data_IF_074303005871
#
_entry.id   IF_074303005871
#
_cell.length_a   1.000
_cell.length_b   1.000
_cell.length_c   1.000
_cell.angle_alpha   90.00
_cell.angle_beta   90.00
_cell.angle_gamma   90.00
#
_symmetry.space_group_name_H-M   'P 1'
#
loop_
_entity.id
_entity.type
_entity.pdbx_description
1 polymer ?
#
# COMPACT_ATOMS: atom_id res chain seq x y z
N UNK A 1 -56.08 -13.99 -7.75
CA UNK A 1 -55.00 -14.08 -8.89
C UNK A 1 -53.74 -13.50 -8.77
N UNK A 2 -52.93 -12.33 -7.80
CA UNK A 2 -51.96 -11.42 -8.05
C UNK A 2 -50.99 -11.95 -6.79
N UNK A 3 -51.12 -12.71 -5.96
CA UNK A 3 -50.48 -12.90 -4.94
C UNK A 3 -49.46 -14.01 -5.56
N UNK A 4 -49.85 -15.17 -6.24
CA UNK A 4 -49.34 -15.85 -6.67
C UNK A 4 -48.23 -15.65 -7.95
N UNK A 5 -48.94 -14.86 -8.54
CA UNK A 5 -47.83 -13.48 -9.58
C UNK A 5 -46.73 -13.62 -8.67
N UNK A 6 -47.27 -12.85 -8.00
CA UNK A 6 -45.94 -11.72 -7.02
C UNK A 6 -45.50 -12.86 -5.97
N UNK A 7 -45.39 -14.14 -5.73
CA UNK A 7 -44.89 -14.81 -4.77
C UNK A 7 -43.91 -15.74 -5.97
N UNK A 8 -44.23 -15.84 -7.51
CA UNK A 8 -43.88 -16.42 -8.78
C UNK A 8 -42.19 -15.95 -9.16
N UNK A 9 -42.81 -14.59 -9.48
CA UNK A 9 -41.87 -13.59 -9.65
C UNK A 9 -40.88 -12.99 -8.92
N UNK A 10 -41.19 -13.14 -7.30
CA UNK A 10 -40.12 -13.09 -5.93
C UNK A 10 -39.41 -14.39 -5.80
N UNK A 11 -39.62 -15.67 -6.36
CA UNK A 11 -38.63 -16.58 -6.32
C UNK A 11 -37.75 -16.42 -7.36
N UNK A 12 -38.72 -16.60 -8.37
CA UNK A 12 -37.77 -16.15 -9.75
C UNK A 12 -36.14 -15.30 -9.52
N UNK A 13 -36.66 -13.79 -9.36
CA UNK A 13 -35.48 -13.09 -8.73
C UNK A 13 -34.34 -13.76 -7.66
N UNK A 14 -35.06 -14.31 -6.70
CA UNK A 14 -34.04 -14.68 -5.92
C UNK A 14 -32.93 -15.62 -6.34
N UNK A 15 -33.38 -16.71 -7.06
CA UNK A 15 -32.90 -18.08 -8.11
C UNK A 15 -31.78 -17.21 -8.99
N UNK A 16 -32.52 -15.83 -9.35
CA UNK A 16 -31.25 -15.26 -10.85
C UNK A 16 -30.04 -14.56 -10.16
N UNK A 17 -30.43 -14.17 -8.61
CA UNK A 17 -29.87 -13.34 -7.60
C UNK A 17 -28.63 -14.73 -7.02
N UNK A 18 -29.05 -15.58 -6.86
CA UNK A 18 -27.87 -16.56 -6.01
C UNK A 18 -27.08 -17.15 -7.49
N UNK A 19 -27.75 -17.49 -8.62
CA UNK A 19 -26.92 -18.18 -9.51
C UNK A 19 -26.17 -16.90 -10.29
N UNK A 20 -26.31 -15.84 -9.69
CA UNK A 20 -25.56 -14.40 -10.24
C UNK A 20 -24.25 -14.38 -9.41
N UNK A 21 -24.44 -14.44 -8.13
CA UNK A 21 -23.44 -13.99 -6.98
C UNK A 21 -22.63 -15.06 -7.25
N UNK A 22 -23.14 -16.61 -7.50
CA UNK A 22 -22.24 -17.79 -7.99
C UNK A 22 -20.86 -17.61 -8.54
N UNK A 23 -21.77 -17.02 -9.92
CA UNK A 23 -20.91 -16.92 -11.21
C UNK A 23 -19.71 -15.72 -11.13
N UNK A 24 -20.36 -14.85 -10.16
CA UNK A 24 -18.77 -13.64 -9.65
C UNK A 24 -18.50 -13.99 -8.70
N UNK A 25 -18.62 -14.92 -7.80
CA UNK A 25 -17.71 -15.52 -6.42
C UNK A 25 -16.82 -16.56 -7.12
N UNK A 26 -17.01 -17.51 -7.52
CA UNK A 26 -16.07 -18.84 -8.16
C UNK A 26 -14.98 -18.14 -9.33
N UNK A 27 -14.80 -17.51 -9.98
CA UNK A 27 -13.39 -16.67 -10.89
C UNK A 27 -13.37 -15.15 -10.37
N UNK A 28 -13.19 -15.00 -9.11
CA UNK A 28 -12.43 -14.05 -8.49
C UNK A 28 -10.90 -14.38 -8.61
N UNK A 29 -9.82 -13.67 -9.27
CA UNK A 29 -8.61 -14.24 -9.44
C UNK A 29 -8.25 -13.88 -7.99
N UNK A 30 -8.33 -14.45 -6.69
CA UNK A 30 -7.86 -13.87 -5.31
C UNK A 30 -7.66 -14.53 -4.49
N UNK A 31 -8.32 -16.34 -4.56
CA UNK A 31 -7.96 -17.14 -3.66
C UNK A 31 -6.87 -17.96 -3.91
N UNK A 32 -5.38 -18.10 -4.33
CA UNK A 32 -4.56 -19.20 -5.05
C UNK A 32 -4.67 -19.91 -3.63
N UNK A 33 -5.33 -21.51 -3.87
CA UNK A 33 -5.11 -22.46 -3.18
C UNK A 33 -3.55 -23.40 -3.52
N UNK A 34 -2.19 -22.84 -2.91
CA UNK A 34 -1.04 -23.38 -3.29
C UNK A 34 -0.85 -24.46 -3.07
N UNK A 35 -2.03 -25.26 -2.64
CA UNK A 35 -1.42 -26.81 -2.26
C UNK A 35 -1.88 -27.45 -3.85
N UNK A 36 -3.28 -27.26 -4.60
CA UNK A 36 -3.16 -27.86 -5.31
C UNK A 36 -2.91 -26.82 -7.04
N UNK A 37 -2.41 -25.58 -6.73
CA UNK A 37 -1.91 -24.82 -8.26
C UNK A 37 -1.06 -25.72 -8.86
N UNK A 38 -1.52 -26.91 -9.55
CA UNK A 38 -0.83 -27.47 -11.19
C UNK A 38 -0.53 -26.44 -11.79
N UNK A 39 0.68 -25.68 -12.04
CA UNK A 39 1.51 -24.75 -12.73
C UNK A 39 1.02 -24.69 -14.03
N UNK A 40 -0.12 -24.14 -14.17
CA UNK A 40 -0.29 -23.97 -16.41
C UNK A 40 0.60 -23.04 -16.25
N UNK A 41 1.49 -23.37 -16.62
CA UNK A 41 2.72 -22.52 -17.33
C UNK A 41 1.94 -22.40 -18.78
N UNK A 42 1.05 -21.54 -19.07
CA UNK A 42 0.63 -21.55 -20.82
C UNK A 42 1.56 -20.74 -21.21
N UNK A 43 2.51 -20.95 -21.89
CA UNK A 43 3.71 -20.59 -22.69
C UNK A 43 2.82 -19.66 -23.36
N UNK A 44 2.45 -18.37 -22.90
CA UNK A 44 2.14 -17.29 -23.31
C UNK A 44 3.06 -16.58 -24.34
N UNK A 45 2.24 -16.56 -25.66
CA UNK A 45 3.39 -15.80 -26.58
C UNK A 45 3.28 -14.90 -26.25
N UNK A 46 4.39 -13.65 -26.26
CA UNK A 46 4.39 -12.20 -25.90
C UNK A 46 3.82 -11.20 -26.86
N UNK A 47 2.72 -11.19 -26.42
CA UNK A 47 1.68 -9.95 -27.09
C UNK A 47 2.42 -8.55 -26.76
N UNK A 48 2.99 -8.30 -28.61
CA UNK A 48 2.93 -7.18 -28.53
C UNK A 48 1.98 -5.88 -28.55
N UNK A 49 1.65 -5.39 -27.54
CA UNK A 49 0.85 -4.39 -27.36
C UNK A 49 1.40 -3.12 -27.92
N UNK A 50 1.01 -2.11 -28.76
CA UNK A 50 1.36 -1.10 -29.45
C UNK A 50 3.06 -1.40 -29.83
N UNK A 51 3.23 -2.51 -30.50
CA UNK A 51 4.70 -2.88 -30.95
C UNK A 51 5.54 -2.43 -30.01
N UNK A 52 5.75 -2.91 -29.06
CA UNK A 52 6.50 -3.10 -28.10
C UNK A 52 6.25 -4.38 -27.39
N UNK A 53 7.24 -5.01 -26.95
CA UNK A 53 7.76 -6.62 -26.35
C UNK A 53 7.28 -6.58 -25.27
N UNK A 54 6.31 -7.18 -24.45
CA UNK A 54 5.82 -7.20 -22.97
C UNK A 54 7.59 -8.03 -22.77
N UNK A 55 7.58 -7.29 -21.42
CA UNK A 55 8.56 -7.95 -20.82
C UNK A 55 8.53 -9.41 -20.51
N UNK A 56 10.04 -9.99 -20.85
CA UNK A 56 10.07 -11.76 -20.11
C UNK A 56 9.87 -11.99 -19.15
N UNK A 57 8.99 -12.49 -18.36
CA UNK A 57 9.47 -12.59 -16.88
C UNK A 57 10.27 -13.98 -16.88
N UNK A 58 11.43 -13.63 -16.47
CA UNK A 58 12.47 -14.72 -15.61
C UNK A 58 11.84 -14.95 -14.37
N UNK A 59 11.95 -16.41 -14.55
CA UNK A 59 11.42 -17.29 -12.95
C UNK A 59 12.54 -16.23 -12.03
N UNK A 60 12.05 -15.72 -10.92
CA UNK A 60 12.47 -15.33 -9.84
C UNK A 60 12.29 -16.91 -9.12
N UNK A 61 13.24 -17.26 -8.61
CA UNK A 61 13.25 -18.30 -8.06
C UNK A 61 13.06 -17.92 -6.96
N UNK A 62 12.31 -18.49 -5.61
CA UNK A 62 11.48 -17.93 -4.35
C UNK A 62 12.68 -17.99 -3.45
N UNK A 63 13.48 -16.93 -3.04
CA UNK A 63 13.97 -16.45 -1.78
C UNK A 63 13.54 -16.53 -0.29
N UNK A 64 13.64 -18.04 0.31
CA UNK A 64 13.14 -18.21 1.28
C UNK A 64 14.01 -16.99 2.05
N UNK A 65 13.66 -16.06 2.24
CA UNK A 65 14.13 -14.78 3.07
C UNK A 65 13.51 -15.56 4.92
N UNK A 66 14.69 -16.11 5.34
CA UNK A 66 14.48 -15.61 6.57
C UNK A 66 14.62 -14.84 7.41
N UNK A 67 13.61 -14.32 8.11
CA UNK A 67 13.68 -12.95 8.57
C UNK A 67 14.26 -12.79 10.01
N UNK A 68 15.89 -12.37 9.17
CA UNK A 68 16.35 -12.19 10.48
C UNK A 68 16.30 -10.89 11.14
N UNK A 69 15.53 -11.05 12.46
CA UNK A 69 14.96 -10.59 13.02
C UNK A 69 15.73 -9.28 14.03
N UNK A 70 17.05 -9.00 12.98
CA UNK A 70 18.19 -7.67 12.86
C UNK A 70 18.42 -6.63 12.34
N UNK A 71 17.63 -5.58 12.81
CA UNK A 71 17.93 -4.02 12.54
C UNK A 71 17.27 -4.17 10.82
N UNK A 72 16.38 -4.74 10.35
CA UNK A 72 16.08 -4.22 9.40
C UNK A 72 15.63 -2.68 9.11
N UNK A 73 16.00 -1.27 8.74
CA UNK A 73 16.00 -0.30 9.14
C UNK A 73 15.60 0.07 7.84
N UNK A 74 14.34 -0.79 7.48
CA UNK A 74 13.78 -0.52 6.08
C UNK A 74 12.06 -0.71 6.73
N UNK A 75 11.64 0.46 7.06
CA UNK A 75 9.53 -0.20 7.41
C UNK A 75 9.05 0.16 5.95
N UNK A 76 8.11 -1.08 5.60
CA UNK A 76 7.60 -1.35 4.87
C UNK A 76 6.04 0.07 5.03
N UNK A 77 5.85 0.39 5.60
CA UNK A 77 4.87 1.59 5.81
C UNK A 77 5.57 2.35 5.68
N UNK A 78 6.87 2.89 6.07
CA UNK A 78 7.08 4.05 5.70
C UNK A 78 7.59 3.85 4.23
N UNK A 79 8.43 3.13 3.45
CA UNK A 79 8.57 2.86 2.05
C UNK A 79 7.22 2.86 1.22
N UNK A 80 5.98 2.78 2.06
CA UNK A 80 5.04 2.71 0.96
C UNK A 80 4.12 3.63 0.74
N UNK A 81 4.45 4.85 2.17
CA UNK A 81 3.75 6.27 1.94
C UNK A 81 4.78 7.52 1.95
N UNK A 82 5.55 7.81 2.75
CA UNK A 82 6.62 8.71 2.73
C UNK A 82 7.84 8.13 1.91
N UNK A 83 9.23 7.26 1.63
CA UNK A 83 10.11 6.81 0.55
C UNK A 83 9.66 7.61 -0.58
N UNK A 84 8.61 7.44 -1.24
CA UNK A 84 8.47 8.91 -2.89
C UNK A 84 8.85 9.98 -2.74
N UNK A 85 9.11 10.43 -1.22
CA UNK A 85 8.97 11.99 -1.45
C UNK A 85 10.34 12.28 -0.78
N UNK A 86 10.42 11.51 0.78
CA UNK A 86 11.64 11.66 1.66
C UNK A 86 12.61 10.15 1.49
N UNK A 87 12.96 10.05 0.25
CA UNK A 87 13.61 8.58 -0.45
C UNK A 87 14.04 7.67 0.62
N UNK A 88 14.28 6.49 0.10
CA UNK A 88 13.84 5.04 0.86
C UNK A 88 14.98 4.90 2.02
N UNK A 89 15.91 6.14 2.24
CA UNK A 89 17.16 6.04 3.38
C UNK A 89 17.05 7.53 3.92
N UNK A 90 15.92 7.83 3.78
CA UNK A 90 15.73 9.53 4.24
C UNK A 90 16.38 10.77 3.88
N UNK A 91 16.73 10.08 2.70
CA UNK A 91 17.85 11.39 2.83
C UNK A 91 17.07 12.28 2.01
N UNK A 92 16.02 12.71 1.57
CA UNK A 92 15.32 13.57 0.66
C UNK A 92 15.28 13.49 -1.23
N UNK A 93 14.51 14.23 -1.67
CA UNK A 93 14.68 13.95 -2.89
C UNK A 93 14.52 15.41 -3.17
N UNK A 94 15.37 15.85 -4.15
CA UNK A 94 15.26 17.45 -4.39
C UNK A 94 14.08 17.56 -5.47
N UNK A 95 13.41 18.86 -4.81
CA UNK A 95 12.45 19.39 -5.57
C UNK A 95 10.98 18.81 -4.99
N UNK A 96 11.09 17.40 -4.36
CA UNK A 96 10.23 16.62 -3.34
C UNK A 96 9.85 16.69 -2.14
N UNK A 97 10.89 16.11 -1.37
CA UNK A 97 10.79 15.67 0.05
C UNK A 97 12.03 15.96 0.66
N UNK A 98 11.99 17.41 2.12
CA UNK A 98 13.19 17.13 2.70
C UNK A 98 13.82 15.93 3.05
N UNK A 99 15.32 16.21 3.04
CA UNK A 99 15.99 14.90 4.51
C UNK A 99 15.25 15.11 5.64
N UNK A 100 14.97 13.63 5.80
CA UNK A 100 14.52 13.52 7.49
C UNK A 100 15.90 13.18 8.77
N UNK A 101 17.24 12.54 8.11
CA UNK A 101 18.43 12.21 8.39
C UNK A 101 18.40 13.75 9.28
N UNK A 102 19.37 13.83 10.36
CA UNK A 102 19.33 14.56 11.17
C UNK A 102 18.50 15.82 11.22
N UNK A 103 17.16 15.64 11.06
CA UNK A 103 16.42 16.84 11.22
C UNK A 103 15.94 17.50 12.53
N UNK A 104 16.70 18.46 12.87
CA UNK A 104 16.27 19.79 13.91
C UNK A 104 14.94 19.71 14.37
N UNK A 105 13.90 19.66 13.54
CA UNK A 105 12.46 19.53 13.38
C UNK A 105 12.14 18.04 14.02
N UNK A 106 12.25 17.34 13.51
CA UNK A 106 12.23 15.99 13.47
C UNK A 106 12.73 15.66 15.57
N UNK A 107 13.89 16.05 15.87
CA UNK A 107 14.93 15.91 16.86
C UNK A 107 13.89 16.86 17.89
N UNK A 108 13.60 17.47 18.02
CA UNK A 108 12.82 18.02 18.88
C UNK A 108 11.40 18.34 18.89
N UNK A 109 10.68 17.11 18.04
CA UNK A 109 9.42 16.33 18.78
C UNK A 109 9.76 14.90 19.17
N UNK A 110 8.88 14.89 20.17
CA UNK A 110 8.27 13.08 20.40
C UNK A 110 7.79 12.20 19.67
N UNK A 111 7.82 10.95 19.96
CA UNK A 111 6.90 10.45 19.17
C UNK A 111 5.40 10.42 18.75
N UNK A 112 4.35 10.67 20.25
CA UNK A 112 3.23 11.47 19.83
C UNK A 112 3.45 12.50 18.81
N UNK A 113 4.01 13.64 19.64
CA UNK A 113 3.76 14.65 18.50
C UNK A 113 4.27 14.64 17.03
N UNK A 114 4.76 13.54 16.85
CA UNK A 114 5.50 13.02 15.02
C UNK A 114 4.32 12.75 14.62
N UNK A 115 3.52 11.75 15.41
CA UNK A 115 2.04 10.76 14.98
C UNK A 115 0.98 11.69 14.75
N UNK A 116 1.12 12.91 15.58
CA UNK A 116 0.07 14.24 15.05
C UNK A 116 0.51 14.78 14.08
N UNK A 117 1.69 15.21 13.62
CA UNK A 117 1.98 15.40 12.83
C UNK A 117 1.90 15.10 11.52
N UNK A 118 2.05 13.62 11.47
CA UNK A 118 1.94 12.85 10.67
C UNK A 118 0.30 12.64 10.24
N UNK A 119 -0.35 12.94 10.92
CA UNK A 119 -1.80 13.33 10.86
C UNK A 119 -2.54 14.74 10.21
N UNK A 120 -2.43 15.39 10.28
CA UNK A 120 -2.54 16.98 9.77
C UNK A 120 -1.19 17.23 8.46
N UNK A 121 -0.25 16.54 8.62
CA UNK A 121 0.85 17.06 7.72
C UNK A 121 1.46 18.67 7.57
N UNK A 122 1.81 19.09 6.19
CA UNK A 122 2.09 20.71 6.47
C UNK A 122 1.82 21.33 4.96
N UNK A 123 1.18 22.23 4.74
CA UNK A 123 0.80 23.26 3.71
C UNK A 123 1.82 24.48 3.37
N UNK A 124 1.67 24.92 2.22
CA UNK A 124 2.80 25.51 1.71
C UNK A 124 2.72 26.84 2.42
N UNK A 125 2.10 27.36 2.83
CA UNK A 125 1.90 28.44 4.02
C UNK A 125 1.87 28.26 4.99
N UNK A 126 2.89 26.98 6.00
CA UNK A 126 3.12 27.06 6.92
C UNK A 126 4.82 27.80 7.11
N UNK A 127 4.24 28.77 8.28
CA UNK A 127 6.08 29.51 8.67
C UNK A 127 6.73 28.75 8.78
N UNK A 128 7.06 27.69 9.75
CA UNK A 128 8.00 26.66 9.54
C UNK A 128 8.41 26.08 8.40
N UNK A 129 7.55 26.15 6.94
CA UNK A 129 8.43 25.17 5.98
C UNK A 129 9.32 25.97 5.24
N UNK A 130 10.58 25.01 4.91
CA UNK A 130 11.56 25.12 4.50
C UNK A 130 11.92 24.63 3.00
N UNK A 131 10.50 23.96 2.21
CA UNK A 131 11.14 23.12 1.13
C UNK A 131 9.79 24.38 0.11
N UNK A 132 8.83 25.07 0.91
CA UNK A 132 7.34 25.11 0.31
C UNK A 132 6.64 24.47 -0.11
N UNK A 133 6.98 22.93 -0.23
CA UNK A 133 6.22 21.81 -0.76
C UNK A 133 4.87 21.83 0.43
N UNK A 134 4.19 20.79 -0.09
CA UNK A 134 3.17 20.36 0.68
C UNK A 134 3.33 19.14 1.18
N UNK A 135 3.57 18.23 2.12
CA UNK A 135 3.15 17.25 2.98
C UNK A 135 1.93 17.14 3.25
N UNK A 136 1.32 16.56 2.98
CA UNK A 136 0.10 15.98 3.05
C UNK A 136 -0.31 15.15 4.87
N UNK A 137 -2.01 15.22 4.53
CA UNK A 137 -1.78 14.41 6.03
C UNK A 137 -2.00 13.59 5.77
N UNK A 138 -1.92 12.44 7.32
CA UNK A 138 -2.38 11.00 6.80
C UNK A 138 -3.30 10.05 8.36
N UNK A 139 -4.21 11.34 8.66
CA UNK A 139 -5.15 11.06 9.17
C UNK A 139 -6.58 10.01 9.67
N UNK A 140 -6.26 9.16 7.91
CA UNK A 140 -6.96 8.16 7.23
C UNK A 140 -6.09 6.97 7.99
N UNK A 141 -5.07 6.64 7.93
CA UNK A 141 -4.08 6.22 8.39
C UNK A 141 -4.88 5.14 9.61
N UNK A 142 -4.86 3.77 10.06
CA UNK A 142 -4.52 2.98 11.12
C UNK A 142 -3.19 3.58 11.94
N UNK A 143 -4.07 4.14 13.68
CA UNK A 143 -3.13 4.20 14.74
C UNK A 143 -1.81 3.50 14.56
N UNK A 144 -1.82 2.24 14.42
CA UNK A 144 -0.94 1.56 14.50
C UNK A 144 0.43 1.62 13.38
N UNK A 145 -0.05 1.68 12.12
CA UNK A 145 0.65 1.95 10.86
C UNK A 145 1.44 3.30 11.44
N UNK A 146 0.77 4.55 11.50
CA UNK A 146 1.74 5.41 12.11
C UNK A 146 2.12 5.86 13.44
N UNK A 147 2.30 5.04 14.07
CA UNK A 147 3.48 4.93 15.35
C UNK A 147 4.16 3.63 14.31
N UNK A 148 4.50 2.34 13.92
CA UNK A 148 5.21 2.21 13.31
C UNK A 148 5.98 3.32 12.23
N UNK A 149 5.04 4.02 11.63
CA UNK A 149 6.12 5.31 10.78
C UNK A 149 7.35 6.13 11.66
N UNK A 150 5.98 6.55 12.28
CA UNK A 150 6.70 7.60 13.60
C UNK A 150 8.08 6.92 14.13
N UNK A 151 7.79 5.88 14.50
CA UNK A 151 8.54 4.67 15.76
C UNK A 151 10.32 4.86 14.75
N UNK A 152 10.12 4.67 13.75
CA UNK A 152 10.73 4.40 12.04
C UNK A 152 11.98 5.71 12.28
N UNK A 153 11.26 6.62 11.72
CA UNK A 153 11.74 8.32 11.62
C UNK A 153 12.81 8.33 12.63
N UNK A 154 12.04 8.01 14.14
CA UNK A 154 12.48 8.63 14.98
C UNK A 154 13.78 7.93 15.84
N UNK A 155 13.93 6.73 15.09
CA UNK A 155 14.76 5.27 15.88
C UNK A 155 16.47 6.38 14.32
N UNK A 156 16.03 6.87 13.40
CA UNK A 156 17.24 7.19 12.64
C UNK A 156 17.32 8.53 12.75
N UNK A 157 16.07 10.02 13.65
CA UNK A 157 17.04 10.82 13.77
C UNK A 157 17.22 10.84 14.87
N UNK A 158 18.02 9.91 15.84
CA UNK A 158 18.54 10.23 16.86
C UNK A 158 19.97 10.53 16.41
N UNK A 159 20.79 11.27 17.46
CA UNK A 159 21.98 11.24 17.13
C UNK A 159 22.43 9.96 17.81
#
# INVERSE_FOLDING_TARGET
MNVSRQLSVGLVAVVISILSMSSYSLKAPGMMNISKAETVVSIAKPVAAFGMVSRSYDFIEPVNATIDESADLNSQAYMSRCGFCHGANLEGIDGLGVTLIDSAFLQNMGLEETIEFLKVGRMINSEESISGGVMPGFAWLPEEELEEIAGYIKSISTP
#
